data_IF_889800363071
#
_entry.id   IF_889800363071
#
_cell.length_a   1.000
_cell.length_b   1.000
_cell.length_c   1.000
_cell.angle_alpha   90.00
_cell.angle_beta   90.00
_cell.angle_gamma   90.00
#
_symmetry.space_group_name_H-M   'P 1'
#
loop_
_entity.id
_entity.type
_entity.pdbx_description
1 polymer ?
#
# COMPACT_ATOMS: atom_id res chain seq x y z
N UNK A 1 -16.92 31.94 -36.44
CA UNK A 1 -16.40 30.33 -35.82
C UNK A 1 -16.62 29.61 -35.03
N UNK A 2 -16.69 28.28 -35.03
CA UNK A 2 -17.85 27.46 -35.33
C UNK A 2 -18.18 26.89 -33.93
N UNK A 3 -19.34 27.45 -33.43
CA UNK A 3 -19.08 27.27 -31.75
C UNK A 3 -19.47 25.67 -31.27
N UNK A 4 -19.70 24.75 -32.26
CA UNK A 4 -19.76 23.50 -32.20
C UNK A 4 -18.84 22.78 -31.88
N UNK A 5 -17.50 23.25 -32.80
CA UNK A 5 -15.94 22.38 -32.73
C UNK A 5 -15.75 22.78 -31.24
N UNK A 6 -15.76 23.93 -30.95
CA UNK A 6 -15.56 24.84 -29.69
C UNK A 6 -16.22 23.79 -28.47
N UNK A 7 -17.14 23.56 -28.40
CA UNK A 7 -17.95 22.61 -27.54
C UNK A 7 -17.73 21.68 -27.56
N UNK A 8 -17.67 20.97 -28.60
CA UNK A 8 -17.07 19.40 -28.31
C UNK A 8 -15.86 18.65 -28.63
N UNK A 9 -14.79 20.28 -28.59
CA UNK A 9 -13.47 20.13 -27.76
C UNK A 9 -13.47 20.47 -26.57
N UNK A 10 -14.01 21.03 -26.04
CA UNK A 10 -14.35 20.97 -24.26
C UNK A 10 -14.87 19.80 -24.05
N UNK A 11 -16.12 19.37 -24.46
CA UNK A 11 -16.45 17.80 -23.96
C UNK A 11 -15.34 17.07 -24.01
N UNK A 12 -14.39 16.69 -24.93
CA UNK A 12 -13.43 15.85 -25.21
C UNK A 12 -12.39 15.73 -24.05
N UNK A 13 -12.38 17.12 -23.73
CA UNK A 13 -11.33 17.49 -22.86
C UNK A 13 -11.84 16.96 -21.79
N UNK A 14 -13.01 17.69 -20.99
CA UNK A 14 -13.16 16.75 -19.63
C UNK A 14 -13.73 15.28 -19.46
N UNK A 15 -13.95 14.53 -20.80
CA UNK A 15 -14.12 13.27 -20.54
C UNK A 15 -12.62 12.62 -20.80
N UNK A 16 -11.98 13.28 -21.26
CA UNK A 16 -10.21 12.70 -21.17
C UNK A 16 -9.58 13.12 -19.75
N UNK A 17 -9.71 14.38 -19.22
CA UNK A 17 -9.59 14.72 -17.91
C UNK A 17 -10.66 14.04 -16.63
N UNK A 18 -11.88 13.32 -16.80
CA UNK A 18 -12.50 12.53 -16.34
C UNK A 18 -11.70 11.30 -16.74
N UNK A 19 -11.69 10.44 -17.56
CA UNK A 19 -10.88 9.31 -17.79
C UNK A 19 -9.53 9.26 -17.25
N UNK A 20 -8.99 9.93 -16.96
CA UNK A 20 -7.96 9.99 -16.31
C UNK A 20 -7.60 10.10 -14.90
N UNK A 21 -9.33 10.64 -14.61
CA UNK A 21 -9.23 10.87 -12.72
C UNK A 21 -9.69 9.91 -12.32
N UNK A 22 -10.22 8.89 -13.41
CA UNK A 22 -10.88 7.84 -13.04
C UNK A 22 -9.82 6.72 -12.92
N UNK A 23 -8.95 6.42 -14.13
CA UNK A 23 -7.42 5.90 -14.33
C UNK A 23 -6.78 5.73 -13.29
N UNK A 24 -6.34 7.10 -12.19
CA UNK A 24 -6.12 7.42 -11.05
C UNK A 24 -6.29 6.69 -9.47
N UNK A 25 -8.32 6.56 -9.94
CA UNK A 25 -8.09 5.92 -8.50
C UNK A 25 -8.56 4.28 -8.54
N UNK A 26 -8.51 3.86 -9.68
CA UNK A 26 -8.67 2.54 -10.05
C UNK A 26 -7.35 1.43 -9.04
N UNK A 27 -7.35 0.27 -8.95
CA UNK A 27 -6.77 -0.73 -8.57
C UNK A 27 -5.27 -0.67 -8.55
N UNK A 28 -4.34 -1.00 -7.39
CA UNK A 28 -2.90 -1.37 -7.47
C UNK A 28 -2.99 -2.77 -8.30
N UNK A 29 -2.79 -2.30 -10.06
CA UNK A 29 -2.60 -3.51 -10.86
C UNK A 29 -0.83 -4.19 -10.61
N UNK A 30 -1.29 -5.53 -11.11
CA UNK A 30 0.17 -6.60 -10.96
C UNK A 30 1.36 -5.99 -12.18
N UNK A 31 0.93 -5.13 -12.63
CA UNK A 31 2.31 -4.32 -13.51
C UNK A 31 2.48 -2.99 -12.64
N UNK A 32 1.62 -3.02 -11.83
CA UNK A 32 1.75 -1.55 -11.28
C UNK A 32 2.77 -1.31 -9.56
N UNK A 33 2.97 -2.82 -9.22
CA UNK A 33 3.99 -2.76 -7.89
C UNK A 33 4.92 -3.65 -8.24
N UNK A 34 6.21 -3.29 -6.89
CA UNK A 34 7.19 -4.67 -7.01
C UNK A 34 7.51 -4.78 -5.84
N UNK A 35 8.18 -5.68 -4.84
CA UNK A 35 8.63 -6.17 -3.63
C UNK A 35 10.17 -5.80 -3.78
N UNK A 36 10.36 -4.88 -3.06
CA UNK A 36 11.64 -4.68 -2.60
C UNK A 36 12.43 -5.63 -1.80
N UNK A 37 11.72 -5.62 -0.86
CA UNK A 37 12.24 -6.22 0.45
C UNK A 37 11.34 -7.17 0.95
N UNK A 38 11.46 -8.85 1.22
CA UNK A 38 10.88 -9.25 2.21
C UNK A 38 11.79 -9.83 3.01
N UNK A 39 11.19 -9.57 4.71
CA UNK A 39 12.37 -10.16 5.82
C UNK A 39 11.17 -10.91 6.22
N UNK A 40 12.08 -11.99 6.87
CA UNK A 40 11.17 -13.01 7.57
C UNK A 40 12.37 -12.79 8.98
N UNK A 41 11.80 -13.40 10.16
CA UNK A 41 12.36 -13.24 11.38
C UNK A 41 11.62 -13.96 12.72
N UNK A 42 12.23 -14.49 13.59
CA UNK A 42 12.06 -14.73 14.63
C UNK A 42 12.29 -14.05 15.59
N UNK A 43 10.94 -13.54 16.84
CA UNK A 43 11.46 -12.61 17.96
C UNK A 43 11.05 -13.62 19.40
N UNK A 44 10.81 -14.76 19.14
CA UNK A 44 10.96 -15.57 20.53
C UNK A 44 12.11 -16.07 21.15
N UNK A 45 12.00 -17.55 22.40
CA UNK A 45 13.14 -17.21 22.60
C UNK A 45 13.17 -19.36 21.82
N UNK A 46 14.10 -20.14 21.96
CA UNK A 46 14.11 -21.34 21.65
C UNK A 46 12.89 -22.37 22.05
N UNK A 47 11.92 -22.20 22.99
CA UNK A 47 11.17 -22.50 23.36
C UNK A 47 9.39 -22.40 22.42
N UNK A 48 9.63 -20.55 22.25
CA UNK A 48 8.03 -20.20 21.84
C UNK A 48 8.56 -19.61 20.67
N UNK A 49 8.58 -20.22 19.08
CA UNK A 49 9.06 -19.67 17.95
C UNK A 49 7.64 -18.66 17.29
N UNK A 50 8.07 -17.23 17.42
CA UNK A 50 7.07 -16.54 17.09
C UNK A 50 7.83 -15.93 15.47
N UNK A 51 7.31 -16.48 14.73
CA UNK A 51 7.86 -15.97 13.63
C UNK A 51 7.01 -15.11 12.95
N UNK A 52 7.63 -13.90 12.34
CA UNK A 52 6.60 -12.85 11.56
C UNK A 52 7.58 -12.24 10.35
N UNK A 53 6.56 -11.85 9.28
CA UNK A 53 7.53 -11.59 8.21
C UNK A 53 6.81 -9.90 7.78
N UNK A 54 7.56 -9.23 6.59
CA UNK A 54 7.46 -7.98 6.74
C UNK A 54 7.94 -7.51 5.29
N UNK A 55 7.08 -7.19 4.39
CA UNK A 55 7.43 -6.93 3.11
C UNK A 55 7.38 -5.45 2.53
N UNK A 56 8.30 -4.89 2.20
CA UNK A 56 8.14 -3.80 1.44
C UNK A 56 8.02 -3.30 0.19
N UNK A 57 6.22 -2.83 -0.45
CA UNK A 57 5.61 -2.91 -1.66
C UNK A 57 6.03 -1.33 -2.28
N UNK A 58 6.73 -1.50 -3.14
CA UNK A 58 6.54 -0.20 -4.06
C UNK A 58 5.39 -0.06 -4.94
N UNK A 59 4.73 1.06 -5.10
CA UNK A 59 3.94 0.88 -5.92
C UNK A 59 3.60 2.47 -7.13
N UNK A 60 4.04 1.63 -8.52
CA UNK A 60 4.42 2.80 -9.63
C UNK A 60 2.85 3.98 -9.65
N UNK A 61 1.88 3.56 -9.43
CA UNK A 61 0.69 4.42 -9.66
C UNK A 61 -0.48 4.41 -8.67
N UNK A 62 0.17 4.94 -7.52
CA UNK A 62 -0.08 4.59 -5.83
C UNK A 62 -2.01 5.55 -6.34
N UNK A 63 -2.76 5.62 -5.92
CA UNK A 63 -4.20 6.21 -5.63
C UNK A 63 -3.78 7.44 -4.95
N UNK A 64 -4.58 8.69 -5.26
CA UNK A 64 -4.02 10.07 -4.56
C UNK A 64 -5.47 10.53 -3.75
N UNK A 65 -6.77 9.58 -3.56
CA UNK A 65 -7.56 9.86 -3.09
C UNK A 65 -7.78 8.88 -1.59
N UNK A 66 -7.96 9.59 -0.27
CA UNK A 66 -8.01 8.72 0.47
C UNK A 66 -8.33 7.01 0.99
N UNK A 67 -9.74 7.49 0.62
CA UNK A 67 -10.89 6.55 0.74
C UNK A 67 -10.27 4.89 -0.30
N UNK A 68 -10.36 5.72 -1.76
CA UNK A 68 -9.08 4.75 -3.18
C UNK A 68 -8.35 4.19 -2.55
N UNK A 69 -7.23 4.90 -1.39
CA UNK A 69 -6.00 3.81 -1.12
C UNK A 69 -6.14 3.20 -0.08
N UNK A 70 -7.16 3.36 1.26
CA UNK A 70 -7.12 2.55 1.99
C UNK A 70 -7.66 1.27 1.53
N UNK A 71 -8.80 1.17 0.56
CA UNK A 71 -9.54 0.06 -0.18
C UNK A 71 -8.59 -0.67 -0.64
N UNK A 72 -7.62 0.18 -1.90
CA UNK A 72 -7.00 -0.54 -2.62
C UNK A 72 -5.53 -1.09 -1.80
N UNK A 73 -5.12 -0.75 -0.86
CA UNK A 73 -4.04 -1.20 0.18
C UNK A 73 -4.58 -2.62 0.34
N UNK A 74 -6.02 -2.48 1.45
CA UNK A 74 -6.13 -3.82 2.00
C UNK A 74 -7.11 -4.85 0.66
N UNK A 75 -7.39 -4.48 0.03
CA UNK A 75 -7.63 -5.50 -1.29
C UNK A 75 -6.36 -6.25 -1.57
N UNK A 76 -4.81 -5.20 -2.11
CA UNK A 76 -3.77 -6.06 -2.70
C UNK A 76 -3.74 -6.60 -1.47
N UNK A 77 -3.61 -6.33 -0.42
CA UNK A 77 -2.92 -7.91 1.13
C UNK A 77 -3.73 -8.55 1.32
N UNK A 78 -5.01 -8.59 0.95
CA UNK A 78 -6.10 -9.91 1.36
C UNK A 78 -5.98 -10.48 -0.09
N UNK A 79 -6.32 -10.01 -0.81
CA UNK A 79 -6.14 -10.70 -1.98
C UNK A 79 -4.85 -11.34 -2.43
N UNK A 80 -3.55 -11.22 -2.00
CA UNK A 80 -2.26 -11.76 -2.30
C UNK A 80 -1.71 -12.52 -1.16
N UNK A 81 -2.29 -12.83 0.31
CA UNK A 81 -2.52 -13.59 1.09
C UNK A 81 -3.17 -15.02 1.30
N UNK A 82 -2.67 -16.02 1.38
CA UNK A 82 -3.03 -17.17 1.08
C UNK A 82 -3.47 -17.41 2.89
N UNK A 83 -4.46 -18.24 2.79
CA UNK A 83 -4.83 -19.51 4.96
C UNK A 83 -3.43 -19.77 5.15
N UNK A 84 -2.79 -20.87 4.36
CA UNK A 84 -1.68 -21.20 4.68
C UNK A 84 -0.36 -19.97 5.01
N UNK A 85 -0.21 -18.94 3.98
CA UNK A 85 0.64 -18.29 4.57
C UNK A 85 0.41 -17.66 5.98
N UNK A 86 -0.84 -17.41 6.18
CA UNK A 86 -1.49 -16.45 7.32
C UNK A 86 -1.13 -17.67 8.36
N UNK A 87 -1.46 -18.74 8.49
CA UNK A 87 -1.52 -20.01 9.57
C UNK A 87 0.20 -20.19 9.71
N UNK A 88 0.97 -19.84 8.89
CA UNK A 88 2.34 -19.90 8.63
C UNK A 88 3.13 -19.00 10.16
N UNK A 89 2.33 -17.85 10.52
CA UNK A 89 2.25 -16.52 11.48
C UNK A 89 1.64 -16.29 12.64
N UNK A 90 2.65 -16.24 13.36
CA UNK A 90 2.14 -16.96 14.96
C UNK A 90 2.74 -15.82 15.57
N UNK A 91 2.77 -14.47 14.81
CA UNK A 91 3.53 -12.97 15.67
C UNK A 91 2.74 -11.53 14.51
N UNK A 92 3.15 -11.39 13.92
CA UNK A 92 3.29 -10.60 12.73
C UNK A 92 3.11 -10.72 11.33
N UNK A 93 2.49 -10.42 10.28
CA UNK A 93 2.60 -10.24 9.22
C UNK A 93 2.05 -8.94 8.29
N UNK A 94 2.60 -8.64 7.34
CA UNK A 94 2.40 -7.22 7.19
C UNK A 94 3.03 -6.45 5.38
N UNK A 95 2.40 -5.84 5.17
CA UNK A 95 2.68 -5.11 3.91
C UNK A 95 3.10 -3.52 4.37
N UNK A 96 4.32 -2.50 4.25
CA UNK A 96 4.44 -1.38 4.39
C UNK A 96 4.77 -1.33 2.78
N UNK A 97 3.53 -0.28 2.47
CA UNK A 97 3.66 0.60 0.88
C UNK A 97 4.30 1.89 0.79
N UNK A 98 5.05 2.12 -0.41
CA UNK A 98 5.77 3.21 -1.06
C UNK A 98 5.29 3.80 -2.37
N UNK A 99 5.29 4.95 -2.60
CA UNK A 99 5.16 5.26 -4.25
C UNK A 99 6.71 4.86 -4.98
N UNK A 100 6.25 5.25 -5.95
CA UNK A 100 7.61 4.93 -6.99
C UNK A 100 7.93 6.35 -7.17
N UNK A 101 9.04 6.79 -7.15
CA UNK A 101 9.78 8.32 -6.99
C UNK A 101 10.95 8.16 -7.70
N UNK A 102 11.91 9.02 -8.68
CA UNK A 102 13.47 9.32 -9.01
C UNK A 102 14.17 8.53 -8.25
N UNK A 103 13.77 9.04 -6.66
CA UNK A 103 14.69 8.21 -5.73
C UNK A 103 14.63 6.38 -5.27
N UNK A 104 13.12 6.24 -5.27
CA UNK A 104 12.90 5.23 -5.05
C UNK A 104 11.66 4.82 -5.52
N UNK A 105 13.11 3.56 -6.86
CA UNK A 105 12.59 2.65 -7.94
C UNK A 105 12.57 1.53 -8.00
N UNK A 106 11.89 0.71 -8.77
CA UNK A 106 12.05 -1.14 -8.53
C UNK A 106 13.52 -1.41 -8.47
N UNK A 107 14.33 -0.71 -9.39
CA UNK A 107 16.18 -0.73 -9.13
C UNK A 107 16.84 -0.36 -8.07
N UNK A 108 15.81 0.26 -6.92
CA UNK A 108 16.09 0.37 -5.54
C UNK A 108 17.34 -0.81 -4.88
N UNK A 109 18.34 -0.27 -4.14
CA UNK A 109 19.20 -1.42 -3.64
C UNK A 109 19.55 -0.99 -2.04
N UNK A 110 19.33 -1.45 -1.02
CA UNK A 110 19.42 -0.93 0.15
C UNK A 110 21.10 -0.96 0.48
N UNK A 111 21.52 0.59 0.98
CA UNK A 111 23.03 0.24 0.96
C UNK A 111 23.87 0.74 0.23
N UNK A 112 23.10 0.48 -1.32
CA UNK A 112 23.70 1.75 -2.04
C UNK A 112 24.14 2.91 -2.61
N UNK A 113 24.41 3.65 -3.61
CA UNK A 113 24.33 5.30 -3.46
C UNK A 113 23.21 6.04 -4.20
N UNK A 114 22.25 6.69 -4.05
CA UNK A 114 21.39 7.90 -4.99
C UNK A 114 22.19 8.17 -6.16
N UNK A 115 21.70 8.67 -7.15
CA UNK A 115 22.25 9.37 -8.60
C UNK A 115 21.10 9.54 -9.42
N UNK A 116 20.97 11.03 -8.97
CA UNK A 116 21.75 12.32 -8.72
C UNK A 116 21.27 11.96 -6.94
N UNK A 117 22.52 12.61 -6.08
CA UNK A 117 22.35 12.83 -4.41
C UNK A 117 20.92 13.15 -4.24
N UNK A 118 20.60 11.84 -2.92
CA UNK A 118 19.25 12.44 -2.50
C UNK A 118 19.16 13.71 -1.32
N UNK A 119 20.00 13.33 -0.39
CA UNK A 119 20.53 13.97 0.62
C UNK A 119 21.71 14.43 1.08
N UNK A 120 21.79 16.14 1.18
CA UNK A 120 23.58 16.31 1.40
C UNK A 120 24.28 15.99 2.77
N UNK A 121 23.64 14.58 3.38
CA UNK A 121 24.20 14.50 4.68
C UNK A 121 24.37 12.94 4.58
N UNK A 122 23.47 11.82 3.94
CA UNK A 122 23.63 10.58 3.77
C UNK A 122 23.19 10.37 2.35
N UNK A 123 24.05 10.14 1.45
CA UNK A 123 23.28 9.48 0.20
C UNK A 123 23.35 7.99 -0.13
N UNK A 124 23.69 7.40 1.06
CA UNK A 124 23.57 5.77 1.60
C UNK A 124 21.92 5.62 0.85
N UNK A 125 21.23 4.27 -0.13
CA UNK A 125 19.94 4.35 -0.19
C UNK A 125 19.18 3.44 0.80
N UNK A 126 18.82 4.32 1.33
CA UNK A 126 17.71 3.41 2.96
C UNK A 126 16.24 4.08 2.49
N UNK A 127 15.35 2.46 2.31
CA UNK A 127 13.72 3.24 2.24
C UNK A 127 13.38 3.78 2.91
N UNK A 128 13.83 3.27 4.88
CA UNK A 128 13.73 4.24 5.74
C UNK A 128 13.30 5.76 6.11
N UNK A 129 14.25 6.44 4.62
CA UNK A 129 14.41 7.98 4.33
C UNK A 129 13.28 8.24 3.87
N UNK A 130 12.69 7.22 2.94
CA UNK A 130 11.96 7.82 2.16
C UNK A 130 9.93 7.77 2.97
N UNK A 131 9.97 8.93 4.19
CA UNK A 131 9.08 8.78 5.13
C UNK A 131 7.71 9.68 4.33
N UNK A 132 8.13 10.95 3.26
CA UNK A 132 7.09 11.48 2.30
C UNK A 132 6.52 10.32 1.33
N UNK A 133 6.92 9.10 0.75
CA UNK A 133 6.87 8.70 -0.28
C UNK A 133 6.22 7.07 0.28
N UNK A 134 5.79 7.11 1.98
CA UNK A 134 4.75 5.92 2.47
C UNK A 134 3.58 6.17 1.95
N UNK A 135 2.59 5.57 1.98
CA UNK A 135 1.42 5.04 1.57
C UNK A 135 0.71 4.67 2.61
N UNK A 136 1.24 3.98 3.28
CA UNK A 136 0.52 3.43 4.49
C UNK A 136 0.93 1.97 4.88
N UNK A 137 0.45 1.37 6.05
CA UNK A 137 0.81 0.11 5.64
C UNK A 137 -0.76 -1.13 6.02
N UNK A 138 -0.53 -2.36 5.71
CA UNK A 138 -1.78 -3.05 6.20
C UNK A 138 -1.30 -4.35 6.74
N UNK A 139 -1.05 -4.87 8.26
CA UNK A 139 -0.68 -5.72 8.67
C UNK A 139 -2.00 -6.68 9.69
N UNK A 140 -1.27 -7.66 10.32
CA UNK A 140 -2.22 -8.50 11.35
C UNK A 140 -1.12 -9.16 11.94
N UNK A 141 -1.49 -9.14 13.45
CA UNK A 141 -0.84 -9.17 14.42
C UNK A 141 -1.81 -10.97 14.90
N UNK A 142 -1.03 -12.10 14.88
CA UNK A 142 -1.61 -12.96 15.51
C UNK A 142 -0.78 -13.84 16.58
N UNK A 143 -1.81 -14.61 17.51
CA UNK A 143 -1.06 -15.18 18.56
C UNK A 143 -1.25 -16.67 18.14
N UNK A 144 -0.52 -17.60 19.09
CA UNK A 144 -0.53 -18.78 18.64
C UNK A 144 -2.17 -19.72 18.55
N UNK A 145 -2.95 -19.19 19.61
CA UNK A 145 -4.23 -19.21 19.75
C UNK A 145 -5.12 -19.14 18.55
N UNK A 146 -4.55 -17.99 17.43
CA UNK A 146 -5.41 -17.66 16.25
C UNK A 146 -6.07 -15.87 16.76
N UNK A 147 -6.28 -16.20 17.58
CA UNK A 147 -6.66 -14.51 18.17
C UNK A 147 -5.82 -13.77 17.97
N UNK A 148 -5.80 -12.14 17.83
CA UNK A 148 -5.21 -11.38 17.27
C UNK A 148 -5.81 -10.10 16.73
N UNK A 149 -5.33 -8.81 16.42
CA UNK A 149 -5.89 -7.51 15.76
C UNK A 149 -5.23 -7.72 14.47
N UNK A 150 -5.86 -6.39 13.75
CA UNK A 150 -5.58 -5.85 12.52
C UNK A 150 -5.39 -4.56 12.40
N UNK A 151 -4.58 -3.96 11.58
CA UNK A 151 -4.36 -2.77 11.37
C UNK A 151 -4.20 -2.80 10.14
N UNK A 152 -4.76 -1.11 9.19
CA UNK A 152 -4.41 -0.29 8.04
C UNK A 152 -3.92 1.15 8.93
N UNK A 153 -3.07 1.63 8.42
CA UNK A 153 -2.48 2.41 8.53
C UNK A 153 -2.32 3.36 6.98
N UNK A 154 -2.90 4.49 7.10
CA UNK A 154 -2.55 5.37 5.20
C UNK A 154 -1.71 6.67 6.46
N UNK A 155 -0.61 6.40 5.39
CA UNK A 155 -0.32 7.87 5.78
C UNK A 155 -0.25 9.21 4.92
N UNK A 156 -0.48 10.36 6.13
CA UNK A 156 -0.29 11.49 4.84
C UNK A 156 0.09 11.84 4.13
N UNK A 157 -0.09 11.89 2.99
CA UNK A 157 0.19 12.17 1.56
C UNK A 157 0.30 14.01 1.42
N UNK A 158 1.52 14.25 1.02
CA UNK A 158 2.30 15.69 0.95
C UNK A 158 2.15 16.27 -0.47
N UNK A 159 1.41 15.12 -1.72
CA UNK A 159 1.85 15.85 -2.52
C UNK A 159 0.17 15.86 -3.59
N UNK A 160 -0.84 15.35 -2.97
CA UNK A 160 -2.26 15.49 -3.81
C UNK A 160 -2.81 16.78 -4.05
N UNK A 161 -2.16 16.82 -5.43
CA UNK A 161 -3.18 17.59 -6.28
C UNK A 161 -4.06 18.49 -5.56
N UNK A 162 -3.86 19.77 -5.17
CA UNK A 162 -4.92 20.31 -4.04
C UNK A 162 -6.16 20.88 -4.82
N UNK A 163 -6.41 20.13 -6.08
CA UNK A 163 -8.12 20.66 -6.89
C UNK A 163 -8.89 20.15 -6.35
N UNK A 164 -8.68 18.77 -5.72
CA UNK A 164 -10.22 17.71 -5.89
C UNK A 164 -10.33 17.02 -4.07
N UNK A 165 -9.01 17.18 -3.53
CA UNK A 165 -9.19 16.72 -1.65
C UNK A 165 -8.59 17.41 -1.36
N UNK A 166 -8.78 17.95 0.05
CA UNK A 166 -8.12 18.57 1.08
C UNK A 166 -6.77 17.37 1.50
N UNK A 167 -5.76 18.04 1.62
CA UNK A 167 -4.96 17.06 2.76
C UNK A 167 -5.54 16.39 3.68
N UNK A 168 -5.18 15.17 3.89
CA UNK A 168 -5.39 14.63 4.76
C UNK A 168 -4.43 14.13 5.65
N UNK A 169 -4.38 13.97 7.49
CA UNK A 169 -3.39 13.65 8.37
C UNK A 169 -3.37 12.12 8.20
N UNK A 170 -2.38 11.35 8.61
CA UNK A 170 -2.62 10.04 9.26
C UNK A 170 -3.56 9.65 9.60
N UNK A 171 -3.68 8.64 9.43
CA UNK A 171 -5.16 7.40 9.78
C UNK A 171 -5.19 6.12 9.95
N UNK A 172 -5.26 5.60 11.13
CA UNK A 172 -5.00 4.21 11.72
C UNK A 172 -6.32 4.05 11.84
N UNK A 173 -6.43 2.47 11.24
CA UNK A 173 -7.86 1.44 11.72
C UNK A 173 -7.55 0.35 12.71
N UNK A 174 -7.94 0.21 13.80
CA UNK A 174 -7.14 -1.34 14.04
C UNK A 174 -8.94 -2.24 13.87
N UNK A 175 -8.72 -3.38 13.96
CA UNK A 175 -9.96 -4.87 14.46
C UNK A 175 -9.50 -5.69 14.57
N UNK A 176 -10.14 -6.35 16.07
CA UNK A 176 -9.64 -7.42 17.07
C UNK A 176 -10.73 -8.41 16.29
N UNK A 177 -9.76 -9.59 16.15
CA UNK A 177 -10.26 -10.97 15.50
C UNK A 177 -9.93 -12.05 16.74
N UNK A 178 -11.23 -12.94 16.69
CA UNK A 178 -10.81 -14.33 17.59
C UNK A 178 -10.07 -15.25 17.01
N UNK A 179 -10.25 -15.27 15.78
CA UNK A 179 -9.80 -16.38 14.35
C UNK A 179 -9.45 -15.40 13.08
N UNK A 180 -7.80 -16.03 13.14
CA UNK A 180 -7.52 -15.40 12.00
C UNK A 180 -8.18 -15.84 10.60
N UNK A 181 -8.41 -17.16 10.34
CA UNK A 181 -9.02 -18.04 9.48
C UNK A 181 -10.51 -17.39 8.91
N UNK A 182 -11.62 -17.10 10.08
CA UNK A 182 -12.79 -16.13 9.80
C UNK A 182 -12.49 -14.84 9.16
N UNK A 183 -11.30 -14.22 10.06
CA UNK A 183 -11.54 -12.60 9.85
C UNK A 183 -11.32 -12.57 8.63
N UNK A 184 -10.03 -13.31 7.74
CA UNK A 184 -9.83 -13.67 6.95
C UNK A 184 -10.68 -13.94 5.27
N UNK A 185 -11.82 -14.81 5.99
CA UNK A 185 -12.83 -14.84 4.61
C UNK A 185 -13.96 -13.09 5.21
N UNK A 186 -13.86 -13.04 6.20
CA UNK A 186 -14.74 -11.84 6.60
C UNK A 186 -13.91 -10.64 5.31
N UNK A 187 -12.84 -10.18 5.59
CA UNK A 187 -12.18 -9.14 4.56
C UNK A 187 -12.29 -9.58 3.12
N UNK A 188 -12.26 -10.67 2.86
CA UNK A 188 -12.12 -11.35 1.36
C UNK A 188 -13.52 -10.71 0.69
N UNK A 189 -14.68 -10.97 1.59
CA UNK A 189 -16.15 -10.91 1.38
C UNK A 189 -16.37 -9.18 1.28
N UNK A 190 -16.27 -8.22 2.78
CA UNK A 190 -16.04 -7.16 2.64
C UNK A 190 -16.18 -6.15 1.56
N UNK A 191 -14.19 -6.87 0.96
CA UNK A 191 -13.56 -6.43 0.35
C UNK A 191 -14.24 -7.00 -1.49
N UNK A 192 -15.32 -7.74 -1.44
CA UNK A 192 -15.63 -8.16 -3.02
C UNK A 192 -14.45 -9.11 -3.79
N UNK A 193 -13.38 -9.41 -2.91
CA UNK A 193 -12.60 -10.38 -3.86
C UNK A 193 -12.89 -11.67 -4.01
N UNK A 194 -13.72 -12.26 -3.37
CA UNK A 194 -14.43 -13.91 -3.89
C UNK A 194 -15.83 -13.26 -4.76
N UNK A 195 -15.94 -12.71 -5.16
CA UNK A 195 -16.76 -12.26 -6.14
C UNK A 195 -16.54 -11.89 -7.18
N UNK A 196 -15.86 -12.36 -7.59
CA UNK A 196 -15.38 -12.02 -9.16
C UNK A 196 -14.88 -13.44 -9.54
#
# INVERSE_FOLDING_TARGET
MNMRKFFLGGLVFCLGSLIFFISRCNMIDKSSYYVLEYRTGNTGNDNEKKIYAASIILVANAPCLKNSLKRNLETFFWKNITLDTINRYNSMYGYRFYRETKYLTKDFKEGGQYNPEFSSWDNTMDWRNHLEDRLGEVCFFCREDKTGFYVCSIAKQSIVFHWFEPPYEDFEYGEDFDNINDFWKKKRKELGIDNT
#
